data_IF_537283278989
#
_entry.id   IF_537283278989
#
_cell.length_a   1.000
_cell.length_b   1.000
_cell.length_c   1.000
_cell.angle_alpha   90.00
_cell.angle_beta   90.00
_cell.angle_gamma   90.00
#
_symmetry.space_group_name_H-M   'P 1'
#
loop_
_entity.id
_entity.type
_entity.pdbx_description
1 polymer ?
#
# COMPACT_ATOMS: atom_id res chain seq x y z
N UNK A 1 15.31 25.02 -83.50
CA UNK A 1 16.24 25.55 -82.99
C UNK A 1 15.78 26.01 -81.62
N UNK A 2 16.40 26.26 -80.58
CA UNK A 2 15.57 27.44 -79.66
C UNK A 2 14.44 28.02 -79.58
N UNK A 3 13.81 27.61 -77.85
CA UNK A 3 14.11 26.75 -76.92
C UNK A 3 13.08 27.45 -75.29
N UNK A 4 13.42 26.99 -74.24
CA UNK A 4 12.93 27.45 -72.99
C UNK A 4 11.70 28.18 -73.24
N UNK A 5 10.54 27.38 -72.62
CA UNK A 5 9.15 27.94 -72.55
C UNK A 5 9.16 27.05 -70.68
N UNK A 6 9.87 27.10 -70.24
CA UNK A 6 10.09 26.77 -68.54
C UNK A 6 8.39 25.86 -68.29
N UNK A 7 8.96 25.00 -67.82
CA UNK A 7 8.41 24.36 -66.08
C UNK A 7 7.25 24.51 -65.65
N UNK A 8 6.18 24.32 -66.01
CA UNK A 8 5.12 24.19 -64.56
C UNK A 8 4.83 22.63 -64.06
N UNK A 9 4.76 23.13 -62.78
CA UNK A 9 4.83 22.15 -61.75
C UNK A 9 6.02 21.40 -61.25
N UNK A 10 7.07 21.26 -61.39
CA UNK A 10 8.18 21.27 -60.04
C UNK A 10 8.93 22.04 -59.13
N UNK A 11 8.06 21.98 -57.68
CA UNK A 11 8.14 23.01 -56.77
C UNK A 11 8.02 22.25 -55.03
N UNK A 12 8.74 21.54 -54.88
CA UNK A 12 8.78 20.66 -53.55
C UNK A 12 8.29 21.31 -52.68
N UNK A 13 6.66 20.37 -52.50
CA UNK A 13 5.85 20.87 -50.99
C UNK A 13 7.26 20.72 -49.65
N UNK A 14 7.87 21.82 -49.31
CA UNK A 14 8.39 22.03 -48.05
C UNK A 14 7.93 20.90 -47.04
N UNK A 15 7.64 19.19 -46.58
CA UNK A 15 7.23 18.99 -45.26
C UNK A 15 8.56 19.03 -44.57
N UNK A 16 7.79 20.07 -43.80
CA UNK A 16 8.15 20.68 -42.54
C UNK A 16 8.02 19.28 -41.57
N UNK A 17 9.10 18.37 -41.26
CA UNK A 17 9.09 17.70 -40.18
C UNK A 17 10.17 18.22 -39.04
N UNK A 18 8.64 18.91 -38.14
CA UNK A 18 8.83 19.22 -37.19
C UNK A 18 9.01 18.17 -36.22
N UNK A 19 10.33 18.10 -35.96
CA UNK A 19 10.57 17.35 -34.69
C UNK A 19 10.64 17.75 -33.68
N UNK A 20 8.91 17.59 -33.25
CA UNK A 20 8.80 18.18 -31.79
C UNK A 20 9.50 16.76 -30.67
N UNK A 21 10.55 17.44 -30.49
CA UNK A 21 11.20 16.51 -29.21
C UNK A 21 10.06 16.28 -28.44
N UNK A 22 9.08 15.22 -27.99
CA UNK A 22 8.32 14.94 -26.79
C UNK A 22 9.65 14.76 -25.98
N UNK A 23 10.01 15.12 -25.36
CA UNK A 23 11.14 14.91 -23.90
C UNK A 23 9.47 14.53 -23.02
N UNK A 24 9.94 13.50 -22.77
CA UNK A 24 9.20 12.63 -22.34
C UNK A 24 9.84 12.64 -20.45
N UNK A 25 9.56 14.05 -20.05
CA UNK A 25 9.70 13.70 -18.47
C UNK A 25 8.07 13.21 -18.21
N UNK A 26 8.57 12.27 -17.90
CA UNK A 26 7.21 11.29 -17.37
C UNK A 26 7.89 11.49 -15.57
N UNK A 27 6.73 12.18 -15.08
CA UNK A 27 6.58 12.97 -13.39
C UNK A 27 6.65 10.87 -13.31
N UNK A 28 8.13 10.90 -12.08
CA UNK A 28 7.56 9.42 -11.69
C UNK A 28 6.98 9.40 -11.56
N UNK A 29 5.91 8.03 -11.60
CA UNK A 29 4.84 7.61 -11.48
C UNK A 29 4.62 6.99 -10.46
N UNK A 30 4.29 8.06 -9.18
CA UNK A 30 4.31 7.08 -8.17
C UNK A 30 3.00 6.83 -7.86
N UNK A 31 2.75 5.54 -8.03
CA UNK A 31 1.32 4.83 -8.48
C UNK A 31 0.75 4.79 -7.26
N UNK A 32 -0.06 4.73 -6.54
CA UNK A 32 -0.97 4.14 -5.64
C UNK A 32 -1.28 3.48 -5.68
N UNK A 33 -0.33 2.44 -5.68
CA UNK A 33 -0.79 0.81 -5.18
C UNK A 33 -0.92 0.98 -3.61
N UNK A 34 -2.88 0.76 -3.63
CA UNK A 34 -3.88 0.26 -2.91
C UNK A 34 -2.51 -0.11 -1.27
N UNK A 35 -2.71 0.63 -0.41
CA UNK A 35 -1.86 0.04 0.99
C UNK A 35 -1.73 -1.48 0.96
N UNK A 36 -0.84 -1.91 0.49
CA UNK A 36 -1.61 -3.71 0.27
C UNK A 36 -1.11 -3.89 1.82
N UNK A 37 -2.05 -3.97 2.01
CA UNK A 37 -2.51 -4.24 3.89
C UNK A 37 -2.00 -6.16 4.23
N UNK A 38 -0.63 -6.02 4.90
CA UNK A 38 -0.16 -7.07 5.12
C UNK A 38 0.14 -7.47 6.13
N UNK A 39 -0.22 -8.31 7.32
CA UNK A 39 -0.32 -9.31 8.37
C UNK A 39 0.48 -9.46 8.79
N UNK A 40 1.55 -8.82 9.88
CA UNK A 40 3.10 -9.04 10.27
C UNK A 40 2.87 -9.99 11.51
N UNK A 41 3.42 -11.05 11.60
CA UNK A 41 3.42 -11.75 12.69
C UNK A 41 5.04 -12.01 13.17
N UNK A 42 5.33 -12.63 14.05
CA UNK A 42 6.20 -13.55 14.83
C UNK A 42 6.16 -14.86 14.84
N UNK A 43 6.89 -15.36 13.56
CA UNK A 43 6.66 -16.95 13.71
C UNK A 43 8.05 -17.73 14.30
N UNK A 44 8.08 -18.42 15.27
CA UNK A 44 8.79 -19.12 16.15
C UNK A 44 8.86 -20.82 15.62
N UNK A 45 9.75 -20.98 14.99
CA UNK A 45 9.92 -22.33 13.75
C UNK A 45 10.46 -23.40 15.51
N UNK A 46 10.89 -23.13 16.09
CA UNK A 46 11.14 -24.37 17.30
C UNK A 46 9.79 -24.86 17.86
N UNK A 47 8.86 -23.81 18.08
CA UNK A 47 7.75 -24.12 18.80
C UNK A 47 6.57 -24.65 17.35
N UNK A 48 6.67 -23.92 15.76
CA UNK A 48 5.76 -24.04 14.72
C UNK A 48 4.50 -23.06 15.27
N UNK A 49 4.89 -21.91 16.19
CA UNK A 49 4.03 -20.87 16.84
C UNK A 49 4.00 -19.50 15.56
N UNK A 50 2.57 -19.45 15.42
CA UNK A 50 2.63 -17.47 15.05
C UNK A 50 1.98 -16.83 16.15
N UNK A 51 2.78 -16.08 16.53
CA UNK A 51 1.99 -14.47 17.46
C UNK A 51 1.70 -13.37 16.13
N UNK A 52 0.75 -13.22 16.04
CA UNK A 52 0.31 -11.74 15.56
C UNK A 52 0.15 -10.47 16.34
N UNK A 53 1.27 -9.80 15.59
CA UNK A 53 1.41 -8.20 16.96
C UNK A 53 0.28 -7.46 17.38
N UNK A 54 -0.51 -7.24 16.43
CA UNK A 54 -1.04 -6.21 16.75
C UNK A 54 -2.75 -6.89 17.10
N UNK A 55 -3.62 -8.01 17.56
CA UNK A 55 -4.17 -8.92 17.93
C UNK A 55 -4.04 -9.83 19.25
N UNK A 56 -2.39 -10.07 19.52
CA UNK A 56 -2.07 -10.43 19.87
C UNK A 56 -2.69 -11.99 20.51
N UNK A 57 -2.92 -12.95 19.67
CA UNK A 57 -3.24 -14.20 19.22
C UNK A 57 -2.16 -14.79 18.91
N UNK A 58 -1.91 -15.92 19.32
CA UNK A 58 -1.12 -17.39 19.12
C UNK A 58 -1.57 -18.34 18.09
N UNK A 59 -1.16 -18.81 17.40
CA UNK A 59 -1.40 -19.84 16.63
C UNK A 59 -0.67 -21.16 16.36
N UNK A 60 -0.81 -21.96 17.00
CA UNK A 60 -0.03 -23.41 16.99
C UNK A 60 -1.04 -24.38 16.63
N UNK A 61 -0.04 -25.44 16.14
CA UNK A 61 -0.55 -26.49 15.86
C UNK A 61 -1.01 -27.67 16.87
N UNK A 62 -2.13 -28.32 17.10
CA UNK A 62 -2.65 -29.12 17.90
C UNK A 62 -2.59 -30.32 17.39
N UNK A 63 -2.58 -31.42 17.65
CA UNK A 63 -2.82 -32.60 16.23
C UNK A 63 -2.81 -31.85 14.56
N UNK A 64 -3.65 -32.20 13.80
CA UNK A 64 -3.75 -31.48 12.69
C UNK A 64 -4.26 -30.47 12.23
N UNK A 65 -5.02 -29.86 13.33
CA UNK A 65 -5.82 -28.50 13.78
C UNK A 65 -4.82 -27.59 13.88
N UNK A 66 -4.99 -26.02 13.71
CA UNK A 66 -4.92 -24.84 13.87
C UNK A 66 -4.89 -24.17 15.05
N UNK A 67 -5.10 -23.95 15.93
CA UNK A 67 -5.28 -23.26 17.44
C UNK A 67 -5.14 -21.96 17.38
N UNK A 68 -5.83 -21.33 17.50
CA UNK A 68 -5.62 -19.83 17.88
C UNK A 68 -6.03 -19.15 19.40
N UNK A 69 -5.20 -18.98 20.08
CA UNK A 69 -5.52 -18.36 21.83
C UNK A 69 -4.78 -17.52 22.11
N UNK A 70 -4.85 -17.11 23.10
CA UNK A 70 -4.53 -15.68 23.94
C UNK A 70 -3.42 -16.01 24.73
N UNK A 71 -3.46 -16.77 25.18
CA UNK A 71 -2.43 -17.28 26.02
C UNK A 71 -2.17 -18.91 25.42
N UNK A 72 -0.84 -19.17 25.40
CA UNK A 72 -0.18 -20.38 25.25
C UNK A 72 -0.02 -21.46 26.60
N UNK A 73 -0.31 -22.97 25.92
CA UNK A 73 -0.14 -23.58 27.01
C UNK A 73 1.29 -23.77 27.81
N UNK A 74 1.63 -24.00 28.82
CA UNK A 74 2.82 -23.91 29.64
C UNK A 74 3.86 -24.98 29.16
N UNK A 75 3.75 -25.55 28.17
CA UNK A 75 4.39 -26.34 27.29
C UNK A 75 5.13 -25.65 26.49
N UNK A 76 4.69 -25.13 25.56
CA UNK A 76 4.74 -23.95 24.62
C UNK A 76 5.59 -22.61 25.08
N UNK A 77 6.77 -23.24 24.76
CA UNK A 77 8.19 -22.34 25.17
C UNK A 77 8.65 -21.38 23.94
N UNK A 78 8.36 -19.81 23.83
CA UNK A 78 8.94 -18.97 22.79
C UNK A 78 10.12 -18.68 22.85
N UNK A 79 11.42 -19.26 22.44
CA UNK A 79 13.15 -17.98 22.12
C UNK A 79 12.79 -17.39 21.96
N UNK A 80 13.10 -15.94 22.33
CA UNK A 80 13.17 -14.51 21.59
C UNK A 80 13.75 -14.79 20.39
N UNK A 81 15.35 -14.88 20.52
CA UNK A 81 16.42 -15.43 19.50
C UNK A 81 15.55 -16.09 18.27
N UNK A 82 14.61 -16.89 18.49
CA UNK A 82 13.85 -17.61 17.37
C UNK A 82 12.80 -17.19 16.60
N UNK A 83 12.47 -16.06 16.95
CA UNK A 83 11.60 -14.69 16.38
C UNK A 83 11.87 -14.20 15.00
N UNK A 84 10.94 -14.52 14.02
CA UNK A 84 11.26 -14.41 12.78
C UNK A 84 9.99 -13.47 12.14
N UNK A 85 9.81 -12.23 11.20
CA UNK A 85 8.87 -11.39 10.74
C UNK A 85 8.66 -12.41 9.41
N UNK A 86 7.12 -12.57 9.62
CA UNK A 86 6.42 -13.17 8.45
C UNK A 86 5.80 -12.56 8.28
N UNK A 87 5.17 -11.32 6.83
CA UNK A 87 4.26 -10.87 6.16
C UNK A 87 3.60 -11.40 5.45
N UNK A 88 2.00 -11.50 5.63
CA UNK A 88 1.10 -12.40 4.74
C UNK A 88 0.31 -11.75 4.48
N UNK A 89 -0.65 -11.79 3.43
CA UNK A 89 -1.45 -11.02 2.99
C UNK A 89 -2.44 -11.88 3.40
N UNK A 90 -2.63 -12.83 4.03
CA UNK A 90 -3.62 -13.77 4.94
C UNK A 90 -3.65 -13.60 6.14
N UNK A 91 -4.71 -13.44 6.26
CA UNK A 91 -5.20 -13.62 8.12
C UNK A 91 -4.74 -14.84 8.87
N UNK A 92 -4.42 -15.67 8.18
CA UNK A 92 -3.97 -17.31 8.12
C UNK A 92 -2.37 -17.68 7.80
N UNK A 93 -1.74 -17.00 8.65
CA UNK A 93 -0.22 -17.23 8.04
C UNK A 93 0.22 -18.81 8.22
N UNK A 94 -0.64 -19.81 8.98
CA UNK A 94 -0.62 -20.93 9.04
C UNK A 94 -0.81 -22.01 7.80
N UNK A 95 -1.59 -21.11 6.79
CA UNK A 95 -1.78 -21.54 5.06
C UNK A 95 -0.44 -22.04 4.75
N UNK A 96 0.72 -21.02 4.93
CA UNK A 96 2.21 -21.32 4.25
C UNK A 96 3.26 -22.04 5.56
N UNK A 97 2.48 -22.14 6.18
CA UNK A 97 3.42 -23.22 7.61
C UNK A 97 4.75 -24.02 6.83
N UNK A 98 4.58 -25.10 6.26
CA UNK A 98 5.53 -26.02 5.29
C UNK A 98 6.75 -24.92 4.36
N UNK A 99 5.83 -23.84 3.75
CA UNK A 99 6.98 -22.93 2.98
C UNK A 99 8.00 -22.42 4.21
N UNK A 100 6.97 -21.49 5.55
CA UNK A 100 7.94 -21.18 6.56
C UNK A 100 8.87 -21.65 7.19
N UNK A 101 8.42 -23.13 7.11
CA UNK A 101 9.36 -24.26 7.54
C UNK A 101 10.62 -24.54 7.55
N UNK A 102 10.17 -24.81 6.30
CA UNK A 102 11.62 -24.84 4.82
C UNK A 102 12.28 -23.60 4.90
N UNK A 103 11.94 -22.45 4.79
CA UNK A 103 12.54 -21.15 5.04
C UNK A 103 13.47 -20.88 6.12
N UNK A 104 12.58 -21.19 7.07
CA UNK A 104 13.12 -20.91 8.69
C UNK A 104 13.44 -22.32 9.45
N UNK A 105 14.42 -23.03 9.36
CA UNK A 105 14.31 -24.35 9.66
C UNK A 105 14.59 -24.16 11.44
N UNK A 106 14.27 -24.92 12.24
CA UNK A 106 14.31 -24.79 14.10
C UNK A 106 15.94 -25.03 14.04
N UNK A 107 16.50 -23.27 14.79
CA UNK A 107 17.98 -24.06 14.90
C UNK A 107 17.54 -24.41 16.25
N UNK A 108 19.08 -25.21 17.02
CA UNK A 108 19.32 -25.61 17.88
C UNK A 108 20.21 -24.50 18.36
N UNK A 109 19.52 -23.51 19.12
CA UNK A 109 20.42 -22.37 19.49
C UNK A 109 21.49 -22.85 20.88
N UNK A 110 22.83 -23.03 20.50
CA UNK A 110 23.51 -23.09 22.17
C UNK A 110 23.73 -21.74 22.77
N UNK A 111 23.34 -21.94 24.39
CA UNK A 111 22.93 -20.82 24.87
C UNK A 111 24.55 -19.83 25.17
N UNK A 112 24.91 -19.09 23.76
CA UNK A 112 25.79 -18.47 23.86
C UNK A 112 25.36 -16.79 25.02
N UNK A 113 26.09 -16.51 26.02
CA UNK A 113 25.57 -15.82 26.44
C UNK A 113 26.26 -14.25 25.85
N UNK A 114 27.26 -14.61 25.23
CA UNK A 114 27.97 -13.21 24.41
C UNK A 114 26.65 -12.85 23.03
N UNK A 115 26.12 -13.59 23.14
CA UNK A 115 24.47 -12.75 22.08
C UNK A 115 23.90 -12.15 23.07
N UNK A 116 23.15 -12.56 23.70
CA UNK A 116 22.27 -12.05 25.15
C UNK A 116 23.06 -10.70 24.99
N UNK A 117 24.46 -10.80 25.57
CA UNK A 117 25.15 -9.61 26.03
C UNK A 117 24.90 -8.83 24.52
N UNK A 118 25.15 -8.68 23.01
CA UNK A 118 25.01 -7.68 22.20
C UNK A 118 23.76 -8.07 21.41
N UNK A 119 22.60 -8.60 21.94
CA UNK A 119 21.48 -7.79 22.09
C UNK A 119 20.75 -7.11 23.03
N UNK A 120 21.06 -7.21 24.08
CA UNK A 120 20.82 -5.81 25.07
C UNK A 120 21.62 -4.94 24.53
N UNK A 121 23.07 -4.62 24.41
CA UNK A 121 23.82 -3.40 24.21
C UNK A 121 23.12 -2.95 22.49
N UNK A 122 22.55 -3.54 21.82
CA UNK A 122 22.03 -3.03 20.57
C UNK A 122 20.28 -2.35 20.55
N UNK A 123 19.79 -3.42 22.00
CA UNK A 123 17.96 -2.48 22.09
C UNK A 123 18.35 -1.26 23.12
N UNK A 124 19.58 -1.37 23.95
CA UNK A 124 19.44 0.05 24.83
C UNK A 124 20.37 1.16 23.47
N UNK A 125 21.08 1.26 22.53
CA UNK A 125 21.34 1.82 21.87
C UNK A 125 19.83 2.22 20.97
N UNK A 126 19.38 1.56 20.78
CA UNK A 126 17.90 1.93 19.72
C UNK A 126 16.92 2.63 20.45
N UNK A 127 17.06 2.23 21.66
CA UNK A 127 16.24 2.90 22.61
C UNK A 127 16.28 4.36 23.17
N UNK A 128 17.70 4.77 23.48
CA UNK A 128 18.48 6.19 23.15
C UNK A 128 18.31 6.51 22.08
N UNK A 129 18.54 6.31 20.77
CA UNK A 129 18.36 6.37 19.08
C UNK A 129 16.94 7.00 18.97
N UNK A 130 15.67 6.17 19.94
CA UNK A 130 14.53 6.70 19.73
C UNK A 130 14.03 7.80 20.70
N UNK A 131 14.95 7.51 22.11
CA UNK A 131 14.47 8.68 22.93
C UNK A 131 15.10 10.02 21.85
N UNK A 132 16.71 10.19 21.53
CA UNK A 132 16.74 11.58 20.47
C UNK A 132 16.23 12.05 19.39
N UNK A 133 15.54 11.05 18.75
CA UNK A 133 14.53 11.26 17.79
C UNK A 133 13.20 11.29 18.30
N UNK A 134 12.81 11.80 18.86
CA UNK A 134 11.52 12.06 19.91
C UNK A 134 11.96 13.03 21.06
N UNK A 135 12.65 14.18 20.62
CA UNK A 135 13.83 15.40 21.82
C UNK A 135 12.52 15.98 22.09
N UNK A 136 11.12 16.16 21.50
CA UNK A 136 9.90 16.70 21.73
C UNK A 136 9.06 15.39 22.73
N UNK A 137 8.70 16.05 23.65
CA UNK A 137 7.63 15.47 24.71
C UNK A 137 6.49 15.46 24.09
N UNK A 138 5.80 16.51 23.20
CA UNK A 138 4.56 16.72 22.19
C UNK A 138 4.75 15.82 20.72
N UNK A 139 5.86 15.74 20.33
CA UNK A 139 6.08 14.73 19.36
C UNK A 139 6.06 13.29 19.57
N UNK A 140 6.92 12.84 20.43
CA UNK A 140 6.25 11.44 21.30
C UNK A 140 5.08 11.23 20.99
N UNK A 141 4.14 12.18 22.35
CA UNK A 141 2.97 12.00 22.44
C UNK A 141 2.01 11.54 21.14
N UNK A 142 2.30 12.56 19.89
CA UNK A 142 1.43 12.67 18.62
C UNK A 142 1.87 11.14 18.48
N UNK A 143 2.78 10.53 18.20
CA UNK A 143 3.53 9.72 17.03
C UNK A 143 2.34 8.43 17.54
N UNK A 144 2.78 8.10 19.20
CA UNK A 144 2.30 7.40 20.15
C UNK A 144 0.50 7.17 19.99
N UNK A 145 -0.13 8.52 20.01
CA UNK A 145 -1.44 8.73 19.25
C UNK A 145 -1.68 7.96 18.18
N UNK A 146 -0.66 8.42 16.90
CA UNK A 146 -1.06 8.30 15.87
C UNK A 146 -0.92 6.24 15.73
N UNK A 147 0.09 5.81 16.51
CA UNK A 147 0.35 4.29 16.40
C UNK A 147 -0.97 3.53 17.18
N UNK A 148 -1.39 4.27 18.27
CA UNK A 148 -2.22 3.76 19.28
C UNK A 148 -3.70 3.54 18.16
N UNK A 149 -3.99 4.70 17.73
CA UNK A 149 -5.14 4.49 16.91
C UNK A 149 -5.05 3.87 15.54
N UNK A 150 -3.69 3.67 14.75
CA UNK A 150 -3.57 2.85 13.86
C UNK A 150 -4.13 1.08 14.32
N UNK A 151 -3.15 1.14 15.60
CA UNK A 151 -3.72 -0.27 16.47
C UNK A 151 -5.03 -0.72 16.62
N UNK A 152 -6.02 0.56 16.81
CA UNK A 152 -7.30 0.44 17.14
C UNK A 152 -8.27 0.32 15.48
N UNK A 153 -7.76 0.60 14.61
CA UNK A 153 -8.23 1.07 13.08
C UNK A 153 -8.41 -0.47 12.19
N UNK A 154 -6.49 -1.02 12.66
CA UNK A 154 -6.52 -2.43 12.45
C UNK A 154 -7.24 -3.67 13.11
N UNK A 155 -7.13 -3.43 14.64
CA UNK A 155 -7.94 -4.56 15.02
C UNK A 155 -9.66 -4.24 14.39
N UNK A 156 -10.07 -2.75 14.49
CA UNK A 156 -11.79 -3.32 14.04
C UNK A 156 -11.31 -3.65 12.24
N UNK A 157 -10.42 -3.57 11.42
CA UNK A 157 -10.62 -4.05 10.52
C UNK A 157 -10.07 -5.89 10.55
N UNK A 158 -9.67 -6.38 11.31
CA UNK A 158 -9.59 -7.59 11.37
C UNK A 158 -10.72 -8.17 12.40
N UNK A 159 -11.99 -7.44 12.90
CA UNK A 159 -13.08 -8.34 13.79
C UNK A 159 -14.15 -7.80 12.91
N UNK A 160 -14.07 -6.82 11.83
CA UNK A 160 -14.69 -7.03 10.61
C UNK A 160 -14.83 -8.47 9.63
N UNK A 161 -12.95 -8.25 8.76
CA UNK A 161 -13.00 -9.63 8.26
C UNK A 161 -13.48 -10.86 9.19
N UNK A 162 -13.20 -11.20 10.29
CA UNK A 162 -13.35 -12.20 11.18
C UNK A 162 -15.07 -12.60 10.99
N UNK A 163 -15.65 -11.61 11.21
CA UNK A 163 -17.75 -11.41 11.27
C UNK A 163 -17.99 -11.80 10.13
N UNK A 164 -17.37 -11.53 8.91
CA UNK A 164 -17.43 -11.60 7.70
C UNK A 164 -17.36 -12.90 7.34
N UNK A 165 -15.92 -13.78 7.78
CA UNK A 165 -15.70 -15.10 7.27
C UNK A 165 -16.14 -15.75 7.57
N UNK A 166 -17.08 -15.68 9.31
CA UNK A 166 -17.52 -16.74 10.14
C UNK A 166 -19.01 -16.28 9.62
N UNK A 167 -19.51 -15.56 9.06
CA UNK A 167 -21.34 -15.51 8.45
C UNK A 167 -21.06 -16.11 7.37
N UNK A 168 -20.08 -16.26 6.49
CA UNK A 168 -19.60 -17.11 5.03
C UNK A 168 -19.63 -18.96 5.38
N UNK A 169 -19.20 -19.06 6.42
CA UNK A 169 -19.03 -20.47 6.54
C UNK A 169 -20.25 -20.54 7.37
N UNK A 170 -21.21 -20.02 8.47
CA UNK A 170 -22.23 -20.41 8.88
C UNK A 170 -23.53 -20.56 7.61
N UNK A 171 -23.28 -19.82 6.57
CA UNK A 171 -24.06 -19.87 5.55
C UNK A 171 -23.85 -21.20 4.35
N UNK A 172 -22.70 -21.41 4.32
CA UNK A 172 -22.77 -23.04 3.96
C UNK A 172 -23.14 -23.84 4.51
N UNK A 173 -23.25 -23.45 6.19
CA UNK A 173 -23.34 -25.30 7.02
C UNK A 173 -25.29 -24.99 6.92
N UNK A 174 -25.70 -23.97 6.84
CA UNK A 174 -26.89 -23.36 6.83
C UNK A 174 -28.42 -23.55 5.45
N UNK A 175 -27.60 -23.91 4.81
CA UNK A 175 -28.06 -24.41 3.07
C UNK A 175 -28.06 -25.35 2.49
N UNK A 176 -28.69 -26.49 3.20
CA UNK A 176 -28.90 -28.09 2.51
C UNK A 176 -28.95 -27.85 1.24
N UNK A 177 -28.23 -28.84 0.83
CA UNK A 177 -28.85 -29.85 -0.76
C UNK A 177 -28.84 -28.92 -2.15
N UNK A 178 -29.03 -27.64 -2.22
CA UNK A 178 -29.58 -27.17 -3.36
C UNK A 178 -28.13 -26.45 -3.90
N UNK A 179 -28.07 -26.70 -5.14
CA UNK A 179 -27.37 -26.68 -6.20
C UNK A 179 -25.92 -25.44 -5.71
N UNK A 180 -24.74 -26.31 -5.88
CA UNK A 180 -23.73 -26.41 -5.80
C UNK A 180 -22.96 -25.06 -6.62
N UNK A 181 -23.47 -25.46 -8.31
CA UNK A 181 -23.28 -24.95 -9.15
C UNK A 181 -24.22 -23.78 -9.36
N UNK A 182 -25.29 -23.37 -9.01
CA UNK A 182 -25.55 -21.92 -8.99
C UNK A 182 -25.22 -21.07 -7.60
N UNK A 183 -24.61 -22.01 -6.69
CA UNK A 183 -24.04 -21.19 -5.97
C UNK A 183 -22.44 -20.36 -6.15
N UNK A 184 -21.59 -21.14 -6.89
CA UNK A 184 -20.58 -20.81 -7.83
C UNK A 184 -20.75 -19.76 -8.69
N UNK A 185 -21.39 -19.83 -9.31
CA UNK A 185 -22.29 -18.80 -10.57
C UNK A 185 -22.91 -17.48 -9.57
N UNK A 186 -23.40 -17.50 -8.43
CA UNK A 186 -23.73 -16.83 -7.56
C UNK A 186 -22.47 -15.87 -6.95
N UNK A 187 -21.37 -16.42 -6.85
CA UNK A 187 -20.40 -15.64 -5.95
C UNK A 187 -19.45 -15.12 -7.41
N UNK A 188 -19.37 -15.49 -8.33
CA UNK A 188 -18.31 -15.54 -9.74
C UNK A 188 -19.08 -14.22 -10.02
N UNK A 189 -20.62 -14.38 -10.11
CA UNK A 189 -21.44 -12.97 -10.38
C UNK A 189 -20.92 -11.56 -9.37
N UNK A 190 -20.64 -12.40 -8.34
CA UNK A 190 -21.04 -11.09 -7.45
C UNK A 190 -19.32 -10.61 -7.54
N UNK A 191 -18.48 -11.12 -7.73
CA UNK A 191 -16.50 -10.97 -8.08
C UNK A 191 -16.76 -9.72 -9.28
N UNK A 192 -17.19 -10.42 -10.35
CA UNK A 192 -17.35 -9.61 -11.08
C UNK A 192 -18.45 -8.53 -10.84
N UNK A 193 -19.05 -7.73 -10.48
CA UNK A 193 -19.97 -7.15 -10.15
C UNK A 193 -18.84 -5.86 -9.22
N UNK A 194 -18.11 -6.77 -8.25
CA UNK A 194 -17.64 -6.04 -7.51
C UNK A 194 -16.04 -5.22 -8.07
N UNK A 195 -15.47 -6.29 -9.33
CA UNK A 195 -14.74 -5.61 -10.07
C UNK A 195 -15.29 -4.52 -10.99
N UNK A 196 -16.32 -4.62 -11.20
CA UNK A 196 -16.96 -3.55 -12.26
C UNK A 196 -17.22 -2.32 -11.75
N UNK A 197 -17.52 -2.34 -10.26
CA UNK A 197 -18.43 -1.28 -9.49
C UNK A 197 -16.39 -0.65 -8.80
N UNK A 198 -15.55 -1.74 -9.41
CA UNK A 198 -14.32 -0.74 -8.38
C UNK A 198 -13.34 0.04 -9.84
N UNK A 199 -13.58 -0.77 -11.14
CA UNK A 199 -13.36 0.09 -12.36
C UNK A 199 -14.11 1.72 -12.66
N UNK A 200 -15.21 1.33 -11.70
CA UNK A 200 -16.07 2.45 -12.56
C UNK A 200 -16.07 3.33 -11.49
N UNK A 201 -15.48 3.36 -10.31
CA UNK A 201 -15.17 4.13 -8.93
C UNK A 201 -14.02 4.73 -9.54
N UNK A 202 -12.75 4.36 -10.10
CA UNK A 202 -11.59 4.35 -10.65
C UNK A 202 -11.49 5.38 -11.98
N UNK A 203 -12.74 5.10 -12.88
CA UNK A 203 -13.03 5.47 -13.88
C UNK A 203 -13.67 7.64 -13.80
N UNK A 204 -14.49 6.99 -12.28
CA UNK A 204 -15.09 8.32 -12.02
C UNK A 204 -13.95 9.57 -11.17
N UNK A 205 -13.35 8.53 -10.43
CA UNK A 205 -12.02 9.14 -9.83
C UNK A 205 -10.98 10.11 -10.41
N UNK A 206 -10.40 9.32 -11.94
CA UNK A 206 -10.00 10.02 -12.83
C UNK A 206 -10.28 11.31 -13.87
N UNK A 207 -12.11 11.05 -14.22
CA UNK A 207 -12.60 12.24 -14.55
C UNK A 207 -13.03 13.56 -14.02
N UNK A 208 -12.71 13.26 -12.35
CA UNK A 208 -13.07 14.21 -11.57
C UNK A 208 -11.72 14.94 -11.06
N UNK A 209 -10.76 14.24 -10.97
CA UNK A 209 -9.17 14.62 -10.98
C UNK A 209 -8.77 15.59 -12.76
N UNK A 210 -9.06 14.56 -13.85
CA UNK A 210 -8.98 15.80 -15.10
C UNK A 210 -9.63 16.61 -14.98
N UNK A 211 -11.15 17.09 -14.30
CA UNK A 211 -11.73 18.70 -13.97
C UNK A 211 -11.02 18.99 -13.29
N UNK A 212 -10.05 19.07 -11.86
CA UNK A 212 -9.54 19.70 -11.40
C UNK A 212 -8.46 20.08 -11.68
N UNK A 213 -7.91 19.33 -12.81
CA UNK A 213 -6.46 20.12 -13.12
C UNK A 213 -6.76 20.86 -14.43
N UNK A 214 -8.00 20.98 -15.08
CA UNK A 214 -8.66 22.04 -15.80
C UNK A 214 -8.92 23.23 -15.51
N UNK A 215 -9.60 23.12 -14.37
CA UNK A 215 -10.27 24.29 -13.83
C UNK A 215 -8.54 25.18 -13.06
N UNK A 216 -8.01 24.23 -12.39
CA UNK A 216 -6.40 24.63 -12.06
C UNK A 216 -5.66 25.54 -12.97
N UNK A 217 -5.69 24.82 -14.19
CA UNK A 217 -5.08 25.97 -15.25
C UNK A 217 -5.48 26.93 -15.97
N UNK A 218 -7.34 27.06 -16.09
CA UNK A 218 -8.31 27.95 -16.44
C UNK A 218 -7.94 29.45 -15.56
N UNK A 219 -7.85 29.08 -13.93
CA UNK A 219 -7.83 29.75 -12.97
C UNK A 219 -6.28 30.29 -12.99
N UNK A 220 -5.19 29.64 -13.16
CA UNK A 220 -3.59 30.50 -13.87
C UNK A 220 -3.83 31.03 -14.73
N UNK A 221 -4.02 30.95 -16.23
CA UNK A 221 -4.71 31.24 -17.03
C UNK A 221 -5.37 33.26 -16.87
N UNK A 222 -6.20 33.02 -15.72
CA UNK A 222 -6.51 34.11 -15.27
C UNK A 222 -6.02 35.18 -15.08
N UNK A 223 -4.95 34.90 -14.14
CA UNK A 223 -4.07 35.22 -12.84
C UNK A 223 -3.02 35.73 -13.91
N UNK A 224 -2.70 34.91 -14.84
CA UNK A 224 -1.21 35.64 -15.62
C UNK A 224 -1.92 36.53 -16.38
N UNK A 225 -2.88 36.70 -16.99
CA UNK A 225 -3.67 37.82 -17.92
C UNK A 225 -4.08 39.13 -16.81
N UNK A 226 -4.52 38.78 -15.49
CA UNK A 226 -4.80 39.93 -14.82
C UNK A 226 -3.05 40.73 -14.32
N UNK A 227 -2.10 40.27 -14.44
CA UNK A 227 -0.90 39.95 -13.86
C UNK A 227 -0.24 40.76 -15.07
N UNK A 228 -0.63 40.61 -16.26
CA UNK A 228 -0.20 41.29 -17.44
C UNK A 228 -0.42 42.73 -17.46
N UNK A 229 -2.01 42.74 -17.52
CA UNK A 229 -2.78 43.94 -17.44
C UNK A 229 -2.21 44.86 -16.70
N UNK A 230 -1.69 45.21 -15.33
CA UNK A 230 -1.23 45.57 -14.08
C UNK A 230 0.18 46.03 -14.56
N UNK A 231 1.21 45.21 -15.36
CA UNK A 231 2.51 46.18 -15.69
C UNK A 231 1.82 47.06 -16.82
N UNK A 232 1.31 46.13 -17.79
CA UNK A 232 0.84 47.33 -18.86
C UNK A 232 0.13 48.91 -18.00
N UNK A 233 -0.61 48.68 -17.43
CA UNK A 233 -0.78 49.93 -16.86
C UNK A 233 0.19 50.55 -16.09
N UNK A 234 0.94 49.98 -15.29
CA UNK A 234 2.05 50.58 -14.56
C UNK A 234 3.12 51.34 -15.29
N UNK A 235 3.09 50.69 -16.48
CA UNK A 235 4.54 50.98 -17.55
C UNK A 235 3.57 52.40 -18.13
N UNK A 236 2.68 52.34 -18.92
CA UNK A 236 1.36 53.65 -19.23
C UNK A 236 1.14 54.77 -18.35
N UNK A 237 1.78 54.60 -16.50
CA UNK A 237 1.65 55.54 -16.06
C UNK A 237 2.89 56.42 -15.99
N UNK A 238 4.43 55.13 -15.86
CA UNK A 238 5.36 55.85 -15.79
C UNK A 238 5.87 56.98 -17.07
N UNK A 239 5.10 56.60 -18.06
CA UNK A 239 5.83 57.45 -19.52
C UNK A 239 4.70 58.30 -19.58
N UNK A 240 3.98 58.51 -18.49
CA UNK A 240 2.83 60.29 -17.97
C UNK A 240 3.61 60.87 -17.00
N UNK A 241 4.66 60.40 -16.64
CA UNK A 241 5.83 61.03 -15.55
C UNK A 241 7.10 61.73 -16.47
N UNK A 242 7.06 61.69 -17.64
CA UNK A 242 8.39 61.95 -18.31
C UNK A 242 8.28 63.13 -19.52
#
# INVERSE_FOLDING_TARGET
>A
MKGLFRLVVMGLAMSSVSLTACTYYGEPYYGHSEPVHYYEYYYYPSAGVYFHVYSGYYYYRRGSAWVRVKVLPSHIHLYHRDRRIVRSKDYRPYLKYDQHRKQYPPKRYKEDGRYDRQERDRNVKRYQDYQKKYSTREEYQRQRRMDDQRQQEYRRQYEQHERSQKQLEYRKQAEPGQNQRERNEQYDNRQRNEKQQSQDKRQKSDKQDKRQKSDKREQSDKQDKKKGKYLEEENGREQRYR
#
